data_IF_760305973529
#
_entry.id   IF_760305973529
#
_cell.length_a   1.000
_cell.length_b   1.000
_cell.length_c   1.000
_cell.angle_alpha   90.00
_cell.angle_beta   90.00
_cell.angle_gamma   90.00
#
_symmetry.space_group_name_H-M   'P 1'
#
loop_
_entity.id
_entity.type
_entity.pdbx_description
1 polymer ?
#
# COMPACT_ATOMS: atom_id res chain seq x y z
N UNK A 1 9.30 14.63 77.58
CA UNK A 1 9.84 13.54 76.49
C UNK A 1 9.60 13.45 75.40
N UNK A 2 10.09 14.21 74.47
CA UNK A 2 9.68 14.49 72.94
C UNK A 2 9.97 13.47 72.31
N UNK A 3 8.62 12.18 71.75
CA UNK A 3 9.09 11.49 70.91
C UNK A 3 8.40 11.89 69.24
N UNK A 4 9.40 11.96 68.59
CA UNK A 4 9.55 12.20 67.17
C UNK A 4 9.76 11.08 66.14
N UNK A 5 9.07 10.88 65.56
CA UNK A 5 9.12 9.87 64.23
C UNK A 5 10.12 10.33 63.38
N UNK A 6 10.60 9.01 63.70
CA UNK A 6 11.82 8.84 62.59
C UNK A 6 11.52 8.22 61.30
N UNK A 7 11.21 9.46 59.97
CA UNK A 7 11.35 9.69 58.54
C UNK A 7 12.11 8.33 58.07
N UNK A 8 12.11 7.22 58.25
CA UNK A 8 12.68 6.21 57.48
C UNK A 8 12.66 6.45 55.94
N UNK A 9 13.73 7.40 55.27
CA UNK A 9 13.86 8.38 53.88
C UNK A 9 15.26 7.46 53.28
N UNK A 10 15.49 6.26 53.30
CA UNK A 10 16.66 5.19 52.84
C UNK A 10 15.32 4.53 51.41
N UNK A 11 15.77 4.64 50.39
CA UNK A 11 14.63 3.92 49.29
C UNK A 11 15.15 2.27 49.58
N UNK A 12 14.10 1.36 49.87
CA UNK A 12 14.38 0.54 50.00
C UNK A 12 14.19 -0.28 48.61
N UNK A 13 15.47 -1.44 48.58
CA UNK A 13 15.59 -2.41 47.45
C UNK A 13 14.64 -2.34 46.52
N UNK A 14 13.35 -2.92 47.38
CA UNK A 14 12.23 -2.61 46.20
C UNK A 14 11.48 -1.91 46.01
N UNK A 15 11.39 -0.61 46.56
CA UNK A 15 11.41 1.05 45.54
C UNK A 15 12.02 1.38 44.53
N UNK A 16 13.37 0.72 44.50
CA UNK A 16 14.03 1.07 43.40
C UNK A 16 14.00 0.01 42.20
N UNK A 17 13.71 -1.53 42.88
CA UNK A 17 13.18 -1.87 41.76
C UNK A 17 11.66 -2.03 41.11
N UNK A 18 11.01 -1.63 41.91
CA UNK A 18 9.59 -0.90 41.67
C UNK A 18 10.22 0.29 40.54
N UNK A 19 10.61 1.17 40.94
CA UNK A 19 10.60 2.40 39.98
C UNK A 19 11.43 1.90 38.59
N UNK A 20 12.55 1.01 38.59
CA UNK A 20 12.55 1.06 37.36
C UNK A 20 12.28 0.11 36.71
N UNK A 21 11.37 -0.50 37.10
CA UNK A 21 9.99 -1.80 36.28
C UNK A 21 9.15 -0.49 35.69
N UNK A 22 8.83 0.33 36.22
CA UNK A 22 8.27 1.36 35.62
C UNK A 22 8.65 2.15 34.78
N UNK A 23 9.78 2.73 34.67
CA UNK A 23 10.56 3.29 33.98
C UNK A 23 9.92 2.36 32.49
N UNK A 24 11.27 1.06 32.62
CA UNK A 24 11.19 0.67 31.87
C UNK A 24 9.75 -0.31 30.60
N UNK A 25 8.56 0.22 31.65
CA UNK A 25 7.18 -0.24 31.02
C UNK A 25 7.19 0.94 30.40
N UNK A 26 7.42 2.38 30.94
CA UNK A 26 7.15 3.93 29.96
C UNK A 26 8.05 3.50 28.86
N UNK A 27 9.04 3.39 29.06
CA UNK A 27 9.81 3.47 27.81
C UNK A 27 9.23 2.21 26.51
N UNK A 28 8.64 1.08 26.97
CA UNK A 28 7.98 0.16 25.92
C UNK A 28 6.61 0.85 25.52
N UNK A 29 6.03 1.57 26.32
CA UNK A 29 4.59 2.42 25.84
C UNK A 29 4.83 3.23 25.02
N UNK A 30 6.71 4.35 25.03
CA UNK A 30 6.34 5.18 24.45
C UNK A 30 7.15 4.86 22.98
N UNK A 31 7.57 3.23 22.58
CA UNK A 31 8.07 2.72 21.47
C UNK A 31 7.02 2.09 20.61
N UNK A 32 5.56 2.04 21.47
CA UNK A 32 4.54 1.59 20.67
C UNK A 32 4.05 2.76 20.45
N UNK A 33 3.76 3.69 20.96
CA UNK A 33 2.63 5.45 20.64
C UNK A 33 3.63 6.01 19.37
N UNK A 34 4.66 5.52 19.30
CA UNK A 34 5.85 6.20 18.31
C UNK A 34 5.51 5.30 16.95
N UNK A 35 5.73 3.79 17.10
CA UNK A 35 5.24 2.87 15.98
C UNK A 35 4.05 2.74 15.58
N UNK A 36 3.01 3.46 16.46
CA UNK A 36 1.75 3.35 16.02
C UNK A 36 1.87 4.78 15.36
N UNK A 37 2.48 5.91 15.61
CA UNK A 37 2.28 6.66 15.14
C UNK A 37 3.04 6.89 13.63
N UNK A 38 3.82 6.60 13.71
CA UNK A 38 4.35 5.83 12.22
C UNK A 38 3.70 5.03 10.94
N UNK A 39 3.00 4.20 11.93
CA UNK A 39 2.38 3.29 10.84
C UNK A 39 1.07 3.93 10.47
N UNK A 40 0.62 5.14 11.45
CA UNK A 40 -0.72 5.97 11.26
C UNK A 40 -0.57 6.74 10.13
N UNK A 41 1.12 7.09 9.96
CA UNK A 41 1.18 8.25 8.52
C UNK A 41 1.29 7.31 7.61
N UNK A 42 2.04 6.19 7.66
CA UNK A 42 2.56 5.19 6.42
C UNK A 42 0.97 4.90 5.99
N UNK A 43 -0.26 4.33 6.64
CA UNK A 43 -1.54 3.75 6.50
C UNK A 43 -1.92 5.30 5.88
N UNK A 44 -2.25 6.51 6.04
CA UNK A 44 -2.57 7.80 5.42
C UNK A 44 -2.63 8.08 3.98
N UNK A 45 -0.87 8.27 4.14
CA UNK A 45 0.12 8.28 3.15
C UNK A 45 -0.51 6.89 1.78
N UNK A 46 -0.26 6.09 2.45
CA UNK A 46 -0.33 4.71 1.22
C UNK A 46 -2.28 5.14 1.24
N UNK A 47 -2.58 4.99 2.15
CA UNK A 47 -4.55 5.15 1.91
C UNK A 47 -4.73 6.55 0.93
N UNK A 48 -3.85 8.09 0.87
CA UNK A 48 -4.27 8.99 -0.18
C UNK A 48 -3.55 8.62 -1.25
N UNK A 49 -2.26 7.72 -2.03
CA UNK A 49 -2.00 7.49 -2.71
C UNK A 49 -3.36 6.72 -3.75
N UNK A 50 -3.34 5.41 -2.69
CA UNK A 50 -4.04 4.55 -3.22
C UNK A 50 -5.10 5.41 -4.06
N UNK A 51 -6.19 6.31 -3.16
CA UNK A 51 -7.32 6.99 -3.39
C UNK A 51 -6.89 8.23 -4.24
N UNK A 52 -5.72 8.34 -5.37
CA UNK A 52 -5.25 9.57 -5.94
C UNK A 52 -5.49 7.97 -7.35
N UNK A 53 -4.79 7.60 -7.21
CA UNK A 53 -4.24 6.43 -8.20
C UNK A 53 -5.81 5.88 -8.83
N UNK A 54 -6.99 5.76 -8.10
CA UNK A 54 -7.92 5.19 -8.43
C UNK A 54 -9.03 5.69 -9.33
N UNK A 55 -8.70 7.06 -8.20
CA UNK A 55 -9.43 8.47 -8.88
C UNK A 55 -8.59 8.99 -10.45
N UNK A 56 -7.10 8.76 -10.38
CA UNK A 56 -6.55 9.35 -11.79
C UNK A 56 -7.36 7.76 -12.44
N UNK A 57 -7.18 6.99 -12.25
CA UNK A 57 -7.05 5.44 -13.71
C UNK A 57 -8.67 6.04 -13.85
N UNK A 58 -10.02 6.50 -12.92
CA UNK A 58 -11.46 6.15 -13.17
C UNK A 58 -11.48 7.72 -14.35
N UNK A 59 -10.95 8.63 -13.97
CA UNK A 59 -10.58 10.34 -15.10
C UNK A 59 -10.21 9.61 -15.98
N UNK A 60 -8.91 8.74 -16.03
CA UNK A 60 -8.29 8.32 -17.12
C UNK A 60 -9.34 7.20 -18.26
N UNK A 61 -9.88 6.66 -17.48
CA UNK A 61 -11.04 5.61 -18.62
C UNK A 61 -12.04 7.02 -18.98
N UNK A 62 -12.36 7.90 -18.89
CA UNK A 62 -13.81 8.82 -19.13
C UNK A 62 -13.07 9.61 -20.21
N UNK A 63 -11.50 9.93 -19.96
CA UNK A 63 -10.77 10.83 -21.02
C UNK A 63 -11.04 9.84 -22.37
N UNK A 64 -10.09 8.47 -22.09
CA UNK A 64 -10.11 6.94 -23.25
C UNK A 64 -11.54 7.60 -24.12
N UNK A 65 -12.79 7.18 -23.05
CA UNK A 65 -14.06 7.20 -23.96
C UNK A 65 -14.17 8.64 -24.80
N UNK A 66 -13.98 9.72 -23.92
CA UNK A 66 -14.35 11.08 -24.70
C UNK A 66 -13.47 11.10 -25.64
N UNK A 67 -11.99 10.79 -25.74
CA UNK A 67 -11.15 11.09 -26.84
C UNK A 67 -11.61 9.99 -28.05
N UNK A 68 -12.00 9.06 -27.83
CA UNK A 68 -12.86 7.86 -28.73
C UNK A 68 -13.86 8.90 -29.48
N UNK A 69 -14.99 9.30 -28.97
CA UNK A 69 -15.81 10.10 -29.58
C UNK A 69 -15.12 10.72 -30.21
N UNK A 70 -14.27 12.19 -29.93
CA UNK A 70 -12.99 12.83 -30.85
C UNK A 70 -12.60 12.57 -31.72
N UNK A 71 -11.84 11.67 -31.86
CA UNK A 71 -11.15 11.04 -32.74
C UNK A 71 -12.45 10.30 -34.34
N UNK A 72 -13.49 9.43 -33.63
CA UNK A 72 -14.20 9.36 -34.64
C UNK A 72 -14.75 10.45 -35.48
N UNK A 73 -15.42 11.60 -34.50
CA UNK A 73 -15.51 12.66 -34.95
C UNK A 73 -14.46 13.60 -36.09
N UNK A 74 -13.36 13.04 -35.98
CA UNK A 74 -12.47 13.89 -36.37
C UNK A 74 -11.96 13.12 -37.96
N UNK A 75 -12.04 12.17 -37.74
CA UNK A 75 -12.31 11.13 -39.20
C UNK A 75 -13.52 11.56 -40.07
N UNK A 76 -14.29 11.28 -39.23
CA UNK A 76 -15.41 12.00 -40.48
C UNK A 76 -15.98 13.84 -40.50
N UNK A 77 -14.74 14.44 -40.19
CA UNK A 77 -15.17 15.53 -40.14
C UNK A 77 -14.82 15.75 -42.17
N UNK A 78 -15.32 16.88 -42.35
CA UNK A 78 -15.34 17.82 -43.85
C UNK A 78 -15.82 17.09 -44.90
N UNK A 79 -16.78 16.58 -45.08
CA UNK A 79 -18.26 16.41 -45.50
C UNK A 79 -17.84 15.17 -46.75
N UNK A 80 -16.25 14.88 -47.19
CA UNK A 80 -15.40 13.56 -47.64
C UNK A 80 -14.94 12.37 -46.69
N UNK A 81 -15.44 13.20 -45.82
CA UNK A 81 -15.33 12.08 -44.29
C UNK A 81 -15.64 10.77 -44.19
N UNK A 82 -15.24 9.80 -44.00
CA UNK A 82 -15.70 8.36 -43.68
C UNK A 82 -16.92 8.21 -42.74
N UNK A 83 -17.95 7.41 -43.44
CA UNK A 83 -18.95 7.12 -42.36
C UNK A 83 -18.82 7.00 -40.82
N UNK A 84 -19.44 7.84 -40.21
CA UNK A 84 -18.90 7.69 -38.54
C UNK A 84 -19.11 5.98 -37.93
N UNK A 85 -19.81 5.56 -38.76
CA UNK A 85 -19.57 3.93 -37.78
C UNK A 85 -17.88 3.36 -38.11
N UNK A 86 -17.69 3.88 -39.49
CA UNK A 86 -16.38 3.17 -39.83
C UNK A 86 -15.11 4.08 -38.95
N UNK A 87 -15.41 5.40 -38.57
CA UNK A 87 -14.55 6.09 -38.03
C UNK A 87 -14.39 5.23 -36.69
N UNK A 88 -15.69 4.80 -35.78
CA UNK A 88 -15.82 4.26 -34.46
C UNK A 88 -15.15 2.89 -34.59
N UNK A 89 -14.96 1.84 -35.84
CA UNK A 89 -14.43 0.91 -35.58
C UNK A 89 -12.84 1.20 -36.05
N UNK A 90 -12.74 2.35 -36.76
CA UNK A 90 -11.22 2.22 -36.45
C UNK A 90 -10.65 2.30 -35.44
N UNK A 91 -11.11 3.41 -34.67
CA UNK A 91 -10.99 3.72 -32.88
C UNK A 91 -11.10 2.59 -32.28
N UNK A 92 -11.94 1.28 -32.66
CA UNK A 92 -11.94 0.41 -31.69
C UNK A 92 -10.89 -0.79 -32.10
N UNK A 93 -10.62 -0.55 -33.30
CA UNK A 93 -9.09 -1.36 -33.85
C UNK A 93 -8.22 -1.21 -32.96
N UNK A 94 -7.43 0.28 -33.26
CA UNK A 94 -7.01 0.80 -32.28
C UNK A 94 -6.37 0.23 -31.06
N UNK A 95 -7.77 0.22 -30.51
CA UNK A 95 -7.34 -0.05 -28.94
C UNK A 95 -7.36 -1.69 -28.50
N UNK A 96 -7.74 -2.18 -29.42
CA UNK A 96 -7.48 -3.58 -29.36
C UNK A 96 -6.29 -4.26 -30.00
N UNK A 97 -5.92 -3.21 -30.43
CA UNK A 97 -4.33 -3.68 -30.92
C UNK A 97 -3.25 -3.08 -29.88
N UNK A 98 -3.97 -2.11 -29.12
CA UNK A 98 -2.77 -1.32 -27.94
C UNK A 98 -2.74 -2.54 -26.71
N UNK A 99 -4.07 -3.12 -26.50
CA UNK A 99 -4.24 -3.75 -25.13
C UNK A 99 -3.66 -4.81 -25.62
N UNK A 100 -3.68 -5.77 -26.65
CA UNK A 100 -2.98 -7.00 -27.20
C UNK A 100 -1.60 -6.87 -26.74
N UNK A 101 -0.84 -5.39 -27.38
CA UNK A 101 0.06 -5.59 -27.08
C UNK A 101 0.61 -5.48 -25.79
N UNK A 102 -0.34 -4.37 -24.61
CA UNK A 102 -0.07 -4.17 -23.37
C UNK A 102 0.04 -5.67 -22.77
N UNK A 103 -1.12 -6.21 -23.04
CA UNK A 103 -1.51 -7.90 -22.47
C UNK A 103 -0.32 -8.24 -22.37
N UNK A 104 0.20 -8.97 -23.96
CA UNK A 104 0.75 -9.52 -24.18
C UNK A 104 2.57 -8.86 -23.35
N UNK A 105 3.08 -7.85 -23.15
CA UNK A 105 4.61 -7.45 -22.62
C UNK A 105 4.10 -7.99 -21.16
N UNK A 106 2.64 -7.32 -20.54
CA UNK A 106 2.23 -7.67 -19.26
C UNK A 106 2.47 -9.06 -19.05
N UNK A 107 2.12 -10.20 -19.61
CA UNK A 107 2.16 -11.27 -20.04
C UNK A 107 3.60 -11.78 -19.84
N UNK A 108 4.37 -11.65 -20.59
CA UNK A 108 6.00 -11.82 -20.64
C UNK A 108 6.76 -11.65 -19.69
N UNK A 109 6.46 -10.26 -19.01
CA UNK A 109 6.87 -9.45 -17.83
C UNK A 109 6.54 -10.74 -16.55
N UNK A 110 5.28 -11.12 -16.35
CA UNK A 110 5.04 -12.19 -15.49
C UNK A 110 5.67 -13.22 -15.71
N UNK A 111 5.93 -13.67 -16.70
CA UNK A 111 6.82 -14.61 -17.08
C UNK A 111 8.30 -14.88 -16.65
N UNK A 112 8.96 -13.35 -17.13
CA UNK A 112 10.25 -13.34 -16.57
C UNK A 112 10.22 -13.17 -15.32
N UNK A 113 9.52 -12.75 -14.31
CA UNK A 113 9.97 -12.21 -13.12
C UNK A 113 8.61 -13.68 -12.48
N UNK A 114 10.02 -15.00 -12.02
CA UNK A 114 9.30 -16.02 -11.43
C UNK A 114 8.77 -15.69 -10.23
N UNK A 115 8.24 -17.10 -9.20
CA UNK A 115 7.30 -16.34 -8.38
C UNK A 115 8.81 -16.23 -7.08
N UNK A 116 8.22 -15.46 -6.29
CA UNK A 116 8.97 -14.79 -5.30
C UNK A 116 9.82 -15.80 -4.59
N UNK A 117 11.11 -16.59 -4.99
CA UNK A 117 11.33 -17.59 -3.70
C UNK A 117 12.10 -17.32 -2.81
N UNK A 118 12.64 -16.42 -2.49
CA UNK A 118 12.77 -15.41 -1.23
C UNK A 118 11.42 -15.71 0.03
N UNK A 119 10.31 -15.03 -0.88
CA UNK A 119 9.40 -14.79 0.49
C UNK A 119 8.46 -16.27 0.59
N UNK A 120 8.39 -17.09 -0.82
CA UNK A 120 8.19 -18.50 -0.26
C UNK A 120 9.04 -19.40 0.86
N UNK A 121 10.29 -19.10 0.76
CA UNK A 121 10.93 -19.95 1.71
C UNK A 121 11.00 -19.38 2.96
N UNK A 122 10.75 -18.23 3.36
CA UNK A 122 10.31 -17.78 4.51
C UNK A 122 9.13 -17.62 5.10
N UNK A 123 8.18 -17.96 4.28
CA UNK A 123 6.88 -17.96 4.69
C UNK A 123 6.61 -19.60 5.20
N UNK A 124 7.36 -20.93 4.45
CA UNK A 124 7.34 -22.28 5.12
C UNK A 124 8.45 -22.16 6.04
N UNK A 125 9.25 -21.43 6.48
CA UNK A 125 10.03 -21.68 7.54
C UNK A 125 8.98 -21.28 9.32
N UNK A 126 8.41 -20.26 8.76
CA UNK A 126 7.34 -19.91 9.87
C UNK A 126 6.82 -20.82 10.91
N UNK A 127 6.17 -22.23 9.78
CA UNK A 127 5.31 -23.11 10.68
C UNK A 127 6.51 -24.10 11.16
N UNK A 128 7.42 -24.23 10.41
CA UNK A 128 8.26 -25.34 11.04
C UNK A 128 9.47 -24.70 12.51
N UNK A 129 9.39 -23.47 12.57
CA UNK A 129 9.87 -23.18 13.55
C UNK A 129 8.96 -22.96 14.87
N UNK A 130 7.15 -22.88 14.57
CA UNK A 130 6.32 -23.46 15.22
C UNK A 130 6.49 -24.69 15.95
N UNK A 131 6.42 -25.88 14.64
CA UNK A 131 6.34 -27.29 15.30
C UNK A 131 7.15 -27.87 15.59
N UNK A 132 8.95 -27.58 16.10
CA UNK A 132 9.63 -27.54 16.92
C UNK A 132 9.46 -28.00 18.33
N UNK A 133 8.49 -27.17 19.00
CA UNK A 133 8.21 -26.85 20.12
C UNK A 133 6.96 -27.81 21.22
N UNK A 134 7.56 -29.75 20.63
CA UNK A 134 6.72 -30.32 21.49
C UNK A 134 7.66 -31.40 21.48
#
# INVERSE_FOLDING_TARGET
MANTPVKDTEPTIGRLVSDASRDISGLISSEIALAKSELKVSVRTGGISVAMFAAAAFVGVLAIIMLSIAIAFLINWNGDGLALHWAFLIVFAFYLLVAGVLGFVGYKKIQQVGPPQRAIAQGREIPKALKGKH
#
